data_IF_833973187462
#
_entry.id   IF_833973187462
#
_cell.length_a   1.000
_cell.length_b   1.000
_cell.length_c   1.000
_cell.angle_alpha   90.00
_cell.angle_beta   90.00
_cell.angle_gamma   90.00
#
_symmetry.space_group_name_H-M   'P 1'
#
loop_
_entity.id
_entity.type
_entity.pdbx_description
1 polymer ?
#
# COMPACT_ATOMS: atom_id res chain seq x y z
N UNK A 1 16.42 33.46 -22.84
CA UNK A 1 15.91 33.83 -21.62
C UNK A 1 14.18 33.62 -22.14
N UNK A 2 13.91 32.66 -22.14
CA UNK A 2 12.61 32.64 -22.30
C UNK A 2 11.06 31.52 -21.29
N UNK A 3 10.79 32.53 -20.82
CA UNK A 3 9.29 31.73 -20.08
C UNK A 3 10.08 30.25 -18.83
N UNK A 4 10.53 31.04 -17.70
CA UNK A 4 9.94 30.72 -16.26
C UNK A 4 8.07 30.19 -16.77
N UNK A 5 8.08 29.04 -16.63
CA UNK A 5 6.82 28.03 -16.47
C UNK A 5 6.81 28.14 -15.01
N UNK A 6 5.66 28.85 -14.76
CA UNK A 6 5.16 28.96 -13.61
C UNK A 6 4.84 27.34 -12.88
N UNK A 7 5.51 26.78 -12.59
CA UNK A 7 5.28 25.49 -11.46
C UNK A 7 4.16 25.65 -11.05
N UNK A 8 2.88 25.14 -11.03
CA UNK A 8 1.76 24.74 -10.02
C UNK A 8 2.21 24.41 -9.02
N UNK A 9 2.55 25.54 -7.71
CA UNK A 9 3.16 25.07 -6.59
C UNK A 9 2.29 24.20 -5.47
N UNK A 10 1.07 24.75 -6.03
CA UNK A 10 0.12 24.54 -4.80
C UNK A 10 -1.41 24.74 -5.71
N UNK A 11 -2.10 23.60 -5.37
CA UNK A 11 -3.56 23.85 -5.92
C UNK A 11 -4.70 24.09 -4.07
N UNK A 12 -5.31 25.37 -4.83
CA UNK A 12 -6.76 25.87 -3.61
C UNK A 12 -8.41 25.96 -4.03
N UNK A 13 -8.79 25.34 -3.10
CA UNK A 13 -10.05 25.21 -3.78
C UNK A 13 -11.04 25.13 -2.70
N UNK A 14 -12.13 25.59 -2.84
CA UNK A 14 -13.55 25.20 -2.12
C UNK A 14 -13.46 23.66 -1.34
N UNK A 15 -13.64 23.24 0.14
CA UNK A 15 -14.30 21.77 0.41
C UNK A 15 -16.00 22.08 0.33
N UNK A 16 -16.19 20.87 -0.49
CA UNK A 16 -17.72 20.50 -0.88
C UNK A 16 -18.65 20.73 0.48
N UNK A 17 -19.38 21.11 0.38
CA UNK A 17 -20.34 21.00 1.54
C UNK A 17 -20.77 19.48 1.67
N UNK A 18 -21.09 18.45 0.88
CA UNK A 18 -21.25 17.41 1.17
C UNK A 18 -20.32 16.71 1.71
N UNK A 19 -18.59 16.42 1.63
CA UNK A 19 -17.65 16.49 2.40
C UNK A 19 -17.49 17.32 3.46
N UNK A 20 -17.91 18.30 4.17
CA UNK A 20 -17.97 19.44 5.59
C UNK A 20 -19.09 18.29 6.51
N UNK A 21 -20.56 17.91 5.59
CA UNK A 21 -21.23 17.43 6.59
C UNK A 21 -20.84 15.79 7.12
N UNK A 22 -20.58 15.43 5.72
CA UNK A 22 -19.98 13.82 6.33
C UNK A 22 -18.78 14.15 7.12
N UNK A 23 -17.46 14.69 7.22
CA UNK A 23 -16.64 14.81 7.76
C UNK A 23 -17.02 15.32 9.46
N UNK A 24 -18.34 15.50 9.46
CA UNK A 24 -18.86 16.76 10.98
C UNK A 24 -19.39 15.52 11.65
N UNK A 25 -20.19 14.34 10.44
CA UNK A 25 -20.88 13.66 11.14
C UNK A 25 -20.26 12.46 11.41
N UNK A 26 -19.10 12.16 10.66
CA UNK A 26 -18.17 10.47 11.47
C UNK A 26 -17.05 11.46 12.60
N UNK A 27 -16.76 12.40 13.01
CA UNK A 27 -16.39 13.00 13.85
C UNK A 27 -17.21 13.55 15.27
N UNK A 28 -18.69 13.08 14.57
CA UNK A 28 -19.46 13.02 16.06
C UNK A 28 -19.54 12.03 16.47
N UNK A 29 -18.99 10.66 15.58
CA UNK A 29 -19.38 9.53 16.15
C UNK A 29 -18.02 8.93 17.07
N UNK A 30 -17.53 9.99 17.10
CA UNK A 30 -15.88 9.47 17.37
C UNK A 30 -15.87 9.98 19.50
N UNK A 31 -15.29 8.86 20.30
CA UNK A 31 -15.05 8.62 21.79
C UNK A 31 -14.76 9.79 22.00
N UNK A 32 -13.32 10.54 21.38
CA UNK A 32 -12.78 11.39 22.11
C UNK A 32 -12.33 12.66 21.05
N UNK A 33 -12.83 13.80 22.20
CA UNK A 33 -12.16 15.18 21.19
C UNK A 33 -11.41 14.94 20.34
N UNK A 34 -10.02 14.82 20.53
CA UNK A 34 -8.66 14.34 19.49
C UNK A 34 -9.31 13.83 18.99
N UNK A 35 -10.01 12.66 18.56
CA UNK A 35 -10.05 11.60 17.36
C UNK A 35 -11.25 12.41 16.72
N UNK A 36 -12.05 12.89 17.56
CA UNK A 36 -13.14 13.94 16.61
C UNK A 36 -12.83 14.97 15.45
N UNK A 37 -11.95 15.78 16.48
CA UNK A 37 -11.18 16.51 15.42
C UNK A 37 -10.77 15.49 14.64
N UNK A 38 -9.42 14.56 14.67
CA UNK A 38 -8.32 13.70 13.32
C UNK A 38 -9.70 13.60 12.56
N UNK A 39 -10.49 12.78 12.90
CA UNK A 39 -10.97 12.36 12.02
C UNK A 39 -12.26 13.44 10.83
N UNK A 40 -12.29 14.47 11.81
CA UNK A 40 -12.79 15.48 10.61
C UNK A 40 -11.97 15.99 9.39
N UNK A 41 -10.47 16.53 10.22
CA UNK A 41 -9.68 16.69 9.24
C UNK A 41 -9.00 15.60 8.05
N UNK A 42 -9.20 14.49 8.45
CA UNK A 42 -8.48 13.14 7.85
C UNK A 42 -9.65 13.57 6.71
N UNK A 43 -10.99 13.40 6.97
CA UNK A 43 -11.50 13.05 6.14
C UNK A 43 -12.46 14.41 5.12
N UNK A 44 -11.85 15.83 5.35
CA UNK A 44 -11.96 16.62 4.93
C UNK A 44 -10.32 16.77 3.59
N UNK A 45 -9.41 16.26 4.28
CA UNK A 45 -8.31 16.06 3.18
C UNK A 45 -8.30 15.18 2.27
N UNK A 46 -8.88 13.73 2.38
CA UNK A 46 -9.27 13.31 1.13
C UNK A 46 -10.17 13.11 0.48
N UNK A 47 -11.32 13.90 1.03
CA UNK A 47 -12.36 14.71 0.12
C UNK A 47 -12.06 15.71 -1.13
N UNK A 48 -10.90 16.20 -0.76
CA UNK A 48 -10.26 17.24 -1.54
C UNK A 48 -9.76 16.75 -2.12
N UNK A 49 -8.31 16.18 -2.09
CA UNK A 49 -7.33 15.33 -3.12
C UNK A 49 -8.50 14.57 -4.07
N UNK A 50 -9.63 13.82 -3.72
CA UNK A 50 -10.52 13.35 -4.36
C UNK A 50 -10.34 13.74 -5.18
N UNK A 51 -11.48 15.31 -4.92
CA UNK A 51 -11.38 15.92 -6.16
C UNK A 51 -10.35 16.34 -6.77
N UNK A 52 -9.38 17.08 -6.34
CA UNK A 52 -8.14 17.44 -6.94
C UNK A 52 -7.64 16.18 -8.28
N UNK A 53 -7.64 14.95 -7.42
CA UNK A 53 -7.50 13.84 -9.12
C UNK A 53 -8.73 13.55 -9.77
N UNK A 54 -9.51 13.68 -9.33
CA UNK A 54 -10.86 13.34 -10.35
C UNK A 54 -10.67 14.50 -11.51
N UNK A 55 -10.27 15.89 -10.74
CA UNK A 55 -10.45 16.55 -11.84
C UNK A 55 -8.95 16.63 -12.73
N UNK A 56 -8.14 15.75 -12.29
CA UNK A 56 -6.77 15.70 -13.47
C UNK A 56 -7.27 13.84 -13.73
N UNK A 57 -8.39 13.34 -13.83
CA UNK A 57 -8.93 12.30 -14.63
C UNK A 57 -7.96 11.07 -14.01
N UNK A 58 -7.60 11.20 -12.96
CA UNK A 58 -7.64 9.58 -12.39
C UNK A 58 -8.53 9.37 -11.62
N UNK A 59 -8.60 8.36 -11.58
CA UNK A 59 -9.97 7.14 -11.09
C UNK A 59 -9.31 6.91 -9.64
N UNK A 60 -10.34 7.52 -8.75
CA UNK A 60 -9.86 6.90 -7.36
C UNK A 60 -11.14 6.21 -6.74
N UNK A 61 -10.66 5.63 -5.64
CA UNK A 61 -12.17 4.53 -5.03
C UNK A 61 -11.98 4.65 -3.71
N UNK A 62 -12.83 5.55 -3.19
CA UNK A 62 -13.35 6.22 -1.78
C UNK A 62 -13.66 4.91 -0.86
N UNK A 63 -14.64 4.13 -1.42
CA UNK A 63 -15.81 2.92 -0.50
C UNK A 63 -13.95 1.74 -0.32
N UNK A 64 -13.35 1.64 -0.98
CA UNK A 64 -11.86 0.84 -0.52
C UNK A 64 -11.07 1.55 0.19
N UNK A 65 -11.05 2.96 -0.20
CA UNK A 65 -9.66 3.21 1.23
C UNK A 65 -9.85 3.03 2.65
N UNK A 66 -8.87 2.90 3.48
CA UNK A 66 -9.03 2.86 4.93
C UNK A 66 -9.36 3.57 5.35
N UNK A 67 -9.47 5.00 4.88
CA UNK A 67 -10.03 6.20 5.60
C UNK A 67 -11.80 6.63 5.60
N UNK A 68 -12.10 5.66 4.55
CA UNK A 68 -13.59 5.40 4.36
C UNK A 68 -14.32 4.54 5.22
N UNK A 69 -13.31 3.59 6.35
CA UNK A 69 -13.37 2.13 6.83
C UNK A 69 -14.25 2.76 8.19
N UNK A 70 -15.65 2.64 8.86
CA UNK A 70 -15.83 3.46 10.25
C UNK A 70 -14.71 3.15 11.11
N UNK A 71 -14.48 1.66 11.55
CA UNK A 71 -14.04 0.20 12.14
C UNK A 71 -12.33 1.08 12.07
N UNK A 72 -11.76 1.23 10.87
CA UNK A 72 -10.49 1.15 11.01
C UNK A 72 -9.90 3.30 10.99
N UNK A 73 -11.24 3.80 10.94
CA UNK A 73 -11.00 5.43 11.29
C UNK A 73 -11.02 5.13 12.77
N UNK A 74 -11.92 4.87 13.22
CA UNK A 74 -12.00 4.61 14.75
C UNK A 74 -10.12 3.70 15.44
N UNK A 75 -9.70 2.95 14.95
CA UNK A 75 -8.78 2.62 15.68
C UNK A 75 -7.25 3.48 15.05
N UNK A 76 -7.60 3.93 13.76
CA UNK A 76 -6.12 4.37 13.10
C UNK A 76 -6.14 5.71 12.77
N UNK A 77 -5.51 6.69 12.49
CA UNK A 77 -5.20 8.03 12.14
C UNK A 77 -4.44 7.54 10.47
N UNK A 78 -5.53 7.48 9.79
CA UNK A 78 -5.60 7.07 8.23
C UNK A 78 -5.83 7.90 7.37
N UNK A 79 -5.58 8.44 6.67
CA UNK A 79 -6.17 9.62 5.84
C UNK A 79 -5.46 9.25 4.30
N UNK A 80 -5.85 7.51 3.88
CA UNK A 80 -5.42 7.22 2.61
C UNK A 80 -6.79 7.55 1.76
N UNK A 81 -6.06 7.40 -0.19
CA UNK A 81 -7.24 7.38 -0.96
C UNK A 81 -6.43 6.38 -1.74
N UNK A 82 -6.98 5.24 -2.43
CA UNK A 82 -6.81 4.44 -3.05
C UNK A 82 -7.12 5.12 -5.22
N UNK A 83 -5.89 4.68 -5.59
CA UNK A 83 -6.19 4.98 -6.75
C UNK A 83 -6.03 3.89 -7.80
N UNK A 84 -7.28 4.16 -8.36
CA UNK A 84 -7.32 2.42 -9.07
C UNK A 84 -6.14 1.99 -10.05
N UNK A 85 -5.81 1.11 -9.76
CA UNK A 85 -4.65 0.56 -10.14
C UNK A 85 -3.05 0.97 -9.67
N UNK A 86 -3.38 2.01 -8.84
CA UNK A 86 -2.03 2.47 -8.61
C UNK A 86 -1.87 2.01 -7.39
N UNK A 87 -2.39 2.22 -6.52
CA UNK A 87 -2.69 2.00 -4.76
C UNK A 87 -2.66 3.66 -3.78
N UNK A 88 -2.40 3.15 -2.63
CA UNK A 88 -3.08 4.56 -1.77
C UNK A 88 -2.11 5.30 -1.75
N UNK A 89 -2.27 6.80 -2.12
CA UNK A 89 -2.45 7.61 -1.35
C UNK A 89 -2.35 8.42 -0.19
N UNK A 90 -1.71 8.88 0.78
CA UNK A 90 -1.65 9.09 2.39
C UNK A 90 -2.22 10.98 1.97
N UNK A 91 -3.23 11.36 2.46
CA UNK A 91 -3.65 12.78 2.20
C UNK A 91 -3.74 13.24 3.27
N UNK A 92 -2.21 13.96 4.23
CA UNK A 92 -2.38 14.28 5.65
C UNK A 92 -2.83 15.56 5.60
N UNK A 93 -3.50 16.03 6.66
CA UNK A 93 -3.78 17.49 7.28
C UNK A 93 -2.71 18.59 7.68
N UNK A 94 -3.10 19.74 7.58
CA UNK A 94 -2.27 20.34 8.44
C UNK A 94 -3.15 21.80 8.07
N UNK A 95 -3.12 22.32 9.39
CA UNK A 95 -3.85 23.61 10.04
C UNK A 95 -2.64 24.94 9.25
N UNK A 96 -3.66 25.80 8.93
CA UNK A 96 -3.21 27.38 8.83
C UNK A 96 -1.81 27.25 9.49
N UNK A 97 -0.85 27.73 9.20
CA UNK A 97 0.36 28.43 9.13
C UNK A 97 1.51 27.23 10.30
N UNK A 98 1.25 25.89 9.88
CA UNK A 98 1.66 24.98 10.47
C UNK A 98 3.05 24.88 9.86
N UNK A 99 3.81 24.34 9.99
CA UNK A 99 5.91 24.35 10.01
C UNK A 99 6.09 22.70 9.73
N UNK A 100 5.54 21.87 10.60
CA UNK A 100 5.68 20.77 10.27
C UNK A 100 4.34 19.53 10.03
N UNK A 101 4.49 18.50 9.07
CA UNK A 101 3.50 17.14 9.03
C UNK A 101 3.73 16.35 9.92
N UNK A 102 2.59 15.79 10.51
CA UNK A 102 2.48 14.72 11.53
C UNK A 102 2.21 13.41 10.56
N UNK A 103 2.91 12.40 10.57
CA UNK A 103 2.32 11.21 9.64
C UNK A 103 2.45 10.24 10.90
N UNK A 104 1.68 9.98 11.19
CA UNK A 104 1.35 8.38 11.93
C UNK A 104 2.25 7.32 11.48
N UNK A 105 2.98 6.70 12.79
CA UNK A 105 3.97 5.43 12.29
C UNK A 105 2.59 4.50 11.34
N UNK A 106 1.84 4.25 11.77
CA UNK A 106 1.09 3.00 11.34
C UNK A 106 0.89 3.44 9.69
N UNK A 107 0.99 4.61 8.74
CA UNK A 107 0.71 5.09 7.57
C UNK A 107 2.21 5.45 7.08
N UNK A 108 3.22 4.97 7.52
CA UNK A 108 4.32 5.35 7.05
C UNK A 108 4.89 4.03 5.74
N UNK A 109 3.83 3.13 5.73
CA UNK A 109 4.16 2.30 4.88
C UNK A 109 3.12 1.65 4.19
N UNK A 110 3.14 1.14 2.44
CA UNK A 110 2.35 0.63 1.82
C UNK A 110 1.56 1.70 1.44
N UNK A 111 2.29 3.18 0.74
CA UNK A 111 1.99 3.79 0.49
C UNK A 111 2.61 4.48 -1.07
N UNK A 112 1.73 4.83 -2.08
CA UNK A 112 2.40 5.11 -2.96
C UNK A 112 2.90 6.96 -2.80
N UNK A 113 2.30 7.30 -2.27
CA UNK A 113 3.05 8.93 -1.94
C UNK A 113 2.37 9.42 -0.94
N UNK A 114 2.50 10.45 -0.50
CA UNK A 114 2.11 11.61 0.58
C UNK A 114 1.79 13.32 0.09
N UNK A 115 0.24 13.66 0.27
CA UNK A 115 0.14 14.91 -0.29
C UNK A 115 -0.27 15.74 1.01
N UNK A 116 0.07 17.04 1.20
CA UNK A 116 -0.37 17.95 2.54
C UNK A 116 -1.46 18.21 1.97
N UNK A 117 -2.47 18.42 2.84
CA UNK A 117 -3.71 19.46 2.84
C UNK A 117 -3.34 20.46 3.83
N UNK A 118 -3.54 21.67 3.96
CA UNK A 118 -3.72 23.07 4.30
C UNK A 118 -4.98 23.13 4.53
N UNK A 119 -5.78 23.08 5.59
CA UNK A 119 -7.50 23.54 5.97
C UNK A 119 -7.66 24.31 6.77
N UNK A 120 -8.48 25.26 6.06
CA UNK A 120 -8.88 26.62 6.48
C UNK A 120 -9.78 26.37 7.89
N UNK A 121 -9.33 27.30 8.53
CA UNK A 121 -9.82 27.62 9.93
C UNK A 121 -11.76 27.35 9.79
N UNK A 122 -12.22 28.07 9.02
CA UNK A 122 -13.39 27.68 8.87
C UNK A 122 -14.07 26.56 8.16
N UNK A 123 -12.89 25.54 7.73
CA UNK A 123 -13.03 23.89 7.10
C UNK A 123 -13.95 24.60 5.61
N UNK A 124 -14.09 25.81 5.16
CA UNK A 124 -14.72 25.83 3.76
C UNK A 124 -13.68 25.60 2.88
N UNK A 125 -12.34 25.69 2.84
CA UNK A 125 -11.40 25.66 1.39
C UNK A 125 -10.18 24.89 2.27
N UNK A 126 -9.64 24.18 1.30
CA UNK A 126 -8.22 24.14 1.25
C UNK A 126 -7.48 23.83 0.27
N UNK A 127 -5.67 23.39 0.52
CA UNK A 127 -4.66 23.79 -0.15
C UNK A 127 -3.70 23.24 -0.25
N UNK A 128 -3.74 22.14 -1.46
CA UNK A 128 -2.72 21.37 -1.55
C UNK A 128 -1.14 22.05 -1.50
N UNK A 129 -0.46 22.00 -0.36
CA UNK A 129 0.79 22.39 -0.36
C UNK A 129 1.79 21.86 -1.26
N UNK A 130 1.98 20.58 -1.45
CA UNK A 130 2.65 19.80 -2.33
C UNK A 130 2.69 18.01 -1.65
N UNK A 131 3.90 17.74 -2.32
CA UNK A 131 3.93 16.13 -2.23
C UNK A 131 5.30 15.47 -1.85
N UNK A 132 5.45 14.34 -1.38
CA UNK A 132 6.93 13.70 -1.05
C UNK A 132 6.55 11.85 -1.13
N UNK A 133 7.22 11.34 -1.84
CA UNK A 133 6.98 9.67 -2.38
C UNK A 133 6.97 9.06 -1.07
N UNK A 134 8.32 9.30 0.07
CA UNK A 134 8.54 8.37 1.07
C UNK A 134 8.66 9.31 2.18
N UNK A 135 8.27 8.47 3.73
CA UNK A 135 8.36 9.31 4.56
C UNK A 135 8.62 8.41 5.85
N UNK A 136 10.02 8.35 6.45
CA UNK A 136 10.94 7.49 7.57
C UNK A 136 10.49 8.36 8.67
N UNK A 137 10.28 9.51 8.85
CA UNK A 137 9.77 10.11 10.25
C UNK A 137 8.52 10.38 10.21
N UNK A 138 8.32 10.57 12.10
CA UNK A 138 7.15 11.02 12.05
C UNK A 138 6.42 12.74 11.92
N UNK A 139 7.68 13.52 12.08
CA UNK A 139 7.24 14.90 11.73
C UNK A 139 8.32 15.33 10.70
N UNK A 140 7.89 15.69 9.80
CA UNK A 140 8.55 16.35 8.79
C UNK A 140 8.88 17.85 7.94
N UNK A 141 9.55 18.79 8.10
CA UNK A 141 9.12 20.41 7.96
C UNK A 141 8.39 20.30 6.81
N UNK A 142 7.47 21.43 6.51
CA UNK A 142 6.87 21.57 5.10
C UNK A 142 7.68 22.05 3.77
N UNK A 143 8.52 22.40 3.92
CA UNK A 143 9.39 23.18 2.90
C UNK A 143 10.24 21.78 2.29
N UNK A 144 10.06 20.51 2.91
CA UNK A 144 10.64 19.44 2.26
C UNK A 144 9.47 18.76 1.15
N UNK A 145 8.44 19.59 0.85
CA UNK A 145 7.50 19.10 0.04
C UNK A 145 7.87 19.57 -1.58
N UNK A 146 7.75 18.64 -2.49
CA UNK A 146 8.23 18.78 -3.65
C UNK A 146 7.12 19.73 -4.51
N UNK A 147 6.67 20.33 -5.43
CA UNK A 147 6.00 21.15 -5.76
C UNK A 147 4.81 19.86 -6.27
N UNK A 148 3.21 20.07 -6.32
CA UNK A 148 1.80 19.54 -6.92
C UNK A 148 2.28 19.16 -7.95
N UNK A 149 2.73 19.49 -9.07
CA UNK A 149 3.30 18.92 -10.22
C UNK A 149 3.50 17.76 -10.30
N UNK A 150 4.88 18.04 -9.16
CA UNK A 150 5.59 16.88 -9.43
C UNK A 150 4.80 15.18 -9.15
N UNK A 151 3.90 15.55 -8.44
CA UNK A 151 2.33 14.34 -7.63
C UNK A 151 1.77 13.95 -9.10
N UNK A 152 1.27 14.45 -10.13
CA UNK A 152 0.86 14.32 -11.20
C UNK A 152 1.93 13.80 -12.55
N UNK A 153 3.02 13.96 -12.76
CA UNK A 153 4.07 13.29 -13.37
C UNK A 153 4.62 11.95 -12.56
N UNK A 154 4.27 11.82 -11.52
CA UNK A 154 5.04 10.74 -10.90
C UNK A 154 3.37 10.06 -10.60
N UNK A 155 2.78 10.17 -10.27
CA UNK A 155 1.21 9.20 -10.48
C UNK A 155 0.94 8.88 -12.07
N UNK A 156 1.23 9.69 -13.45
CA UNK A 156 1.30 9.03 -15.03
C UNK A 156 2.20 7.84 -14.99
N UNK A 157 3.31 8.27 -15.01
CA UNK A 157 4.32 7.48 -14.74
C UNK A 157 4.04 6.06 -14.20
N UNK A 158 3.22 6.18 -12.95
CA UNK A 158 3.00 4.89 -12.07
C UNK A 158 2.06 3.93 -13.10
N UNK A 159 1.13 4.95 -13.56
CA UNK A 159 0.32 4.33 -14.71
C UNK A 159 0.85 3.74 -15.91
N UNK A 160 1.89 4.58 -16.29
CA UNK A 160 2.62 4.05 -17.93
C UNK A 160 3.05 2.76 -17.65
N UNK A 161 4.35 2.72 -16.43
CA UNK A 161 4.76 1.36 -15.61
C UNK A 161 3.55 0.24 -15.64
N UNK A 162 2.52 0.29 -14.88
CA UNK A 162 1.32 -1.08 -14.76
C UNK A 162 0.82 -0.92 -16.39
N UNK A 163 0.42 -0.20 -17.28
CA UNK A 163 0.23 -0.30 -18.39
C UNK A 163 1.17 -1.38 -19.12
N UNK A 164 2.79 -0.90 -19.48
CA UNK A 164 3.56 -1.39 -20.10
C UNK A 164 3.76 -2.95 -19.48
N UNK A 165 3.59 -2.73 -18.07
CA UNK A 165 3.73 -4.23 -17.81
C UNK A 165 2.90 -6.02 -17.96
N UNK A 166 1.41 -4.57 -18.26
CA UNK A 166 0.38 -5.87 -18.97
C UNK A 166 0.56 -6.32 -20.39
N UNK A 167 1.37 -5.55 -21.06
CA UNK A 167 1.49 -5.84 -22.51
C UNK A 167 2.81 -6.51 -22.99
N UNK A 168 3.69 -6.64 -21.72
CA UNK A 168 4.63 -7.41 -21.96
C UNK A 168 4.51 -9.18 -21.50
N UNK A 169 3.72 -9.06 -21.00
CA UNK A 169 3.33 -10.78 -20.37
C UNK A 169 2.20 -11.61 -21.23
N UNK A 170 2.09 -11.25 -22.68
CA UNK A 170 1.39 -12.39 -23.32
C UNK A 170 1.91 -13.25 -23.97
N UNK A 171 3.41 -12.70 -23.94
CA UNK A 171 3.99 -13.83 -24.67
C UNK A 171 5.76 -14.43 -24.35
N UNK A 172 5.65 -14.74 -23.31
CA UNK A 172 7.01 -15.21 -22.61
C UNK A 172 6.57 -15.92 -21.37
N UNK A 173 7.35 -17.52 -22.14
CA UNK A 173 7.42 -18.47 -20.73
C UNK A 173 8.71 -18.30 -19.99
N UNK A 174 9.28 -16.96 -20.02
CA UNK A 174 10.76 -17.02 -18.80
C UNK A 174 9.85 -16.97 -18.06
N UNK A 175 10.77 -17.49 -16.82
CA UNK A 175 10.24 -17.21 -15.19
C UNK A 175 10.25 -15.92 -15.19
N UNK A 176 9.00 -15.77 -14.58
CA UNK A 176 8.77 -14.05 -14.08
C UNK A 176 9.44 -14.52 -12.42
N UNK A 177 10.28 -13.36 -12.46
CA UNK A 177 11.63 -13.36 -11.18
C UNK A 177 10.51 -11.74 -10.68
N UNK A 178 10.41 -11.88 -9.70
CA UNK A 178 10.38 -10.69 -8.88
C UNK A 178 11.14 -9.78 -8.42
N UNK A 179 11.52 -8.66 -8.94
CA UNK A 179 12.86 -7.64 -8.32
C UNK A 179 12.46 -7.05 -7.48
N UNK A 180 12.48 -7.08 -6.15
CA UNK A 180 11.35 -6.68 -4.36
C UNK A 180 12.30 -4.93 -4.67
N UNK A 181 13.18 -5.09 -4.85
CA UNK A 181 14.23 -3.45 -4.96
C UNK A 181 13.33 -2.67 -5.44
N UNK A 182 12.60 -2.92 -7.15
CA UNK A 182 11.88 -2.68 -7.14
C UNK A 182 10.63 -2.22 -6.86
N UNK A 183 10.22 -2.68 -6.66
CA UNK A 183 9.06 -2.51 -5.19
C UNK A 183 9.00 -1.30 -4.69
N UNK A 184 10.12 -0.46 -4.30
CA UNK A 184 10.08 0.71 -2.99
C UNK A 184 9.79 1.42 -4.23
N UNK A 185 10.25 1.43 -5.57
CA UNK A 185 10.15 2.50 -6.65
C UNK A 185 8.22 2.29 -7.30
N UNK A 186 7.74 2.12 -6.54
CA UNK A 186 6.13 1.07 -7.10
C UNK A 186 5.77 0.73 -8.36
N UNK A 187 7.16 0.41 -8.82
CA UNK A 187 7.09 -0.99 -9.59
C UNK A 187 7.04 -2.58 -9.66
N UNK A 188 5.93 -2.90 -10.15
CA UNK A 188 5.53 -4.50 -9.72
C UNK A 188 5.68 -4.74 -11.03
N UNK A 189 5.56 -6.34 -11.14
CA UNK A 189 5.27 -7.12 -12.32
C UNK A 189 3.77 -7.58 -12.19
N UNK A 190 3.36 -7.56 -13.83
CA UNK A 190 1.95 -7.73 -13.83
C UNK A 190 1.02 -9.54 -12.62
N UNK A 191 1.93 -10.22 -12.49
CA UNK A 191 1.33 -11.19 -11.21
C UNK A 191 1.09 -10.50 -10.01
N UNK A 192 1.79 -9.41 -9.50
CA UNK A 192 1.96 -9.20 -8.14
C UNK A 192 0.81 -8.19 -8.06
N UNK A 193 0.08 -7.86 -7.52
CA UNK A 193 -1.07 -6.37 -6.97
C UNK A 193 -1.32 -6.21 -5.28
N UNK A 194 -2.32 -5.00 -5.22
CA UNK A 194 -2.61 -4.89 -3.98
C UNK A 194 -2.98 -5.77 -2.77
N UNK A 195 -2.50 -5.88 -1.49
CA UNK A 195 -3.48 -7.05 -0.43
C UNK A 195 -4.82 -6.84 -1.22
N UNK A 196 -5.43 -5.69 -1.03
CA UNK A 196 -6.86 -5.48 -1.14
C UNK A 196 -7.54 -5.73 -2.25
N UNK A 197 -6.79 -6.07 -3.39
CA UNK A 197 -7.31 -6.60 -4.71
C UNK A 197 -7.38 -7.92 -4.66
N UNK A 198 -6.41 -9.01 -3.88
CA UNK A 198 -6.73 -10.50 -3.30
C UNK A 198 -7.39 -10.26 -2.80
N UNK A 199 -7.78 -9.66 -1.36
CA UNK A 199 -8.81 -10.17 -0.12
C UNK A 199 -9.52 -8.98 0.52
N UNK A 200 -10.25 -8.43 -0.73
CA UNK A 200 -11.02 -7.47 -0.38
C UNK A 200 -12.17 -7.51 0.12
N UNK A 201 -12.87 -9.00 -0.11
CA UNK A 201 -13.91 -9.51 0.92
C UNK A 201 -13.93 -10.36 2.10
N UNK A 202 -12.33 -10.10 3.00
CA UNK A 202 -11.98 -10.90 4.29
C UNK A 202 -11.96 -9.99 4.92
N UNK A 203 -12.96 -9.97 6.14
CA UNK A 203 -13.01 -8.54 7.11
C UNK A 203 -11.62 -9.01 7.90
N UNK A 204 -11.19 -10.13 8.26
CA UNK A 204 -9.74 -10.67 9.24
C UNK A 204 -8.71 -10.19 8.67
N UNK A 205 -8.72 -9.58 7.34
CA UNK A 205 -7.32 -8.59 7.51
C UNK A 205 -7.57 -7.28 7.46
N UNK A 206 -8.61 -6.77 7.14
CA UNK A 206 -8.58 -5.00 7.30
C UNK A 206 -7.86 -4.77 8.53
N UNK A 207 -7.75 -5.78 9.40
CA UNK A 207 -7.46 -5.58 11.12
C UNK A 207 -5.79 -6.14 10.92
N UNK A 208 -5.21 -6.34 10.15
CA UNK A 208 -4.19 -7.04 10.11
C UNK A 208 -3.11 -6.61 9.88
N UNK A 209 -2.90 -5.55 8.49
CA UNK A 209 -2.05 -4.72 8.04
C UNK A 209 -1.13 -4.20 8.87
N UNK A 210 -2.17 -3.60 10.61
CA UNK A 210 -1.71 -2.48 10.98
C UNK A 210 -0.54 -3.37 12.05
N UNK A 211 -0.56 -4.36 12.44
CA UNK A 211 0.05 -4.76 13.36
C UNK A 211 1.61 -4.79 13.01
N UNK A 212 2.18 -5.25 11.97
CA UNK A 212 3.67 -6.19 12.23
C UNK A 212 4.52 -4.85 12.02
N UNK A 213 4.49 -3.18 12.48
CA UNK A 213 5.32 -2.63 13.18
C UNK A 213 6.25 -2.55 12.06
N UNK A 214 6.16 -2.88 10.31
CA UNK A 214 7.94 -2.61 9.50
C UNK A 214 7.81 -1.24 8.71
N UNK A 215 8.22 -0.44 9.62
CA UNK A 215 8.69 0.97 8.99
C UNK A 215 9.23 1.18 7.31
N UNK A 216 8.76 1.66 6.34
CA UNK A 216 8.74 2.12 5.26
C UNK A 216 9.01 0.41 4.38
N UNK A 217 8.39 -0.42 4.61
CA UNK A 217 7.89 -1.55 4.27
C UNK A 217 6.94 -1.43 2.64
N UNK A 218 7.39 -2.31 1.42
CA UNK A 218 6.11 -2.28 0.82
C UNK A 218 6.09 -3.58 0.50
N UNK A 219 4.52 -4.03 0.70
CA UNK A 219 4.09 -5.31 0.21
C UNK A 219 3.05 -5.57 -0.86
N UNK A 220 3.40 -6.86 -1.21
CA UNK A 220 2.21 -6.83 -2.31
C UNK A 220 1.50 -8.68 -2.18
N UNK A 221 0.56 -8.81 -3.03
CA UNK A 221 -0.04 -9.79 -3.24
C UNK A 221 -0.35 -10.86 -4.39
N UNK A 222 -0.76 -12.44 -4.10
CA UNK A 222 -0.55 -13.14 -5.63
C UNK A 222 -1.61 -14.02 -5.20
N UNK A 223 -2.98 -14.15 -6.15
CA UNK A 223 -3.15 -15.45 -5.54
C UNK A 223 -2.51 -16.26 -6.59
N UNK A 224 -2.21 -17.55 -5.91
CA UNK A 224 -1.50 -18.77 -6.31
C UNK A 224 -2.92 -19.74 -6.57
N UNK A 225 -3.10 -19.77 -7.69
CA UNK A 225 -4.07 -21.26 -8.03
C UNK A 225 -3.73 -22.13 -8.36
N UNK A 226 -3.88 -23.86 -7.75
CA UNK A 226 -3.24 -24.64 -7.84
C UNK A 226 -3.54 -25.42 -8.92
N UNK A 227 -4.68 -25.19 -9.63
CA UNK A 227 -5.73 -25.93 -10.54
C UNK A 227 -6.40 -27.11 -10.76
N UNK A 228 -7.35 -27.35 -11.69
CA UNK A 228 -8.04 -28.97 -11.57
C UNK A 228 -7.41 -29.43 -10.40
N UNK A 229 -6.15 -30.11 -10.76
CA UNK A 229 -5.50 -31.07 -9.90
C UNK A 229 -5.72 -31.60 -8.40
N UNK A 230 -6.08 -29.97 -8.14
CA UNK A 230 -6.13 -29.40 -6.64
C UNK A 230 -7.60 -28.83 -6.34
N UNK A 231 -8.27 -29.25 -6.98
CA UNK A 231 -9.53 -28.83 -6.95
C UNK A 231 -9.83 -27.41 -7.22
N UNK A 232 -9.23 -26.79 -7.66
CA UNK A 232 -8.66 -25.11 -7.43
C UNK A 232 -9.01 -24.49 -6.38
N UNK A 233 -8.22 -25.36 -5.50
CA UNK A 233 -7.49 -24.91 -4.52
C UNK A 233 -7.10 -23.81 -4.43
N UNK A 234 -6.93 -22.54 -3.50
CA UNK A 234 -6.32 -21.11 -4.03
C UNK A 234 -5.57 -21.03 -2.26
N UNK A 235 -4.14 -20.12 -2.46
CA UNK A 235 -3.96 -19.97 -1.09
C UNK A 235 -3.71 -17.91 -1.74
N UNK A 236 -3.56 -17.04 -1.06
CA UNK A 236 -2.92 -15.84 -0.92
C UNK A 236 -1.46 -15.83 -0.36
N UNK A 237 -0.38 -15.42 -1.09
CA UNK A 237 0.89 -15.29 -0.59
C UNK A 237 1.24 -13.35 -0.81
N UNK A 238 1.73 -13.38 0.15
CA UNK A 238 1.83 -11.84 0.63
C UNK A 238 3.14 -11.93 0.86
N UNK A 239 4.41 -11.16 -0.02
CA UNK A 239 5.52 -10.82 0.48
C UNK A 239 5.71 -9.23 0.64
N UNK A 240 6.52 -9.06 2.21
CA UNK A 240 6.72 -7.42 2.28
C UNK A 240 8.06 -7.63 2.60
N UNK A 241 8.63 -6.25 2.32
CA UNK A 241 10.12 -5.85 2.28
C UNK A 241 9.97 -4.50 2.83
N UNK A 242 11.04 -4.64 3.60
CA UNK A 242 11.66 -3.43 4.05
C UNK A 242 13.35 -3.20 3.72
N UNK A 243 13.65 -2.04 4.05
CA UNK A 243 15.24 -2.18 4.17
C UNK A 243 15.83 -2.35 6.05
N UNK A 244 17.02 -2.78 6.11
CA UNK A 244 17.37 -2.85 7.78
C UNK A 244 17.67 -1.51 7.82
N UNK A 245 17.50 -1.14 9.08
CA UNK A 245 17.35 -0.07 9.34
C UNK A 245 19.17 0.46 9.81
N UNK A 246 19.62 -0.71 10.25
CA UNK A 246 21.32 -0.57 10.12
C UNK A 246 22.38 -1.12 8.69
N UNK A 247 21.32 -1.47 7.87
CA UNK A 247 22.12 -2.06 6.88
C UNK A 247 21.14 -1.48 5.31
N UNK A 248 21.67 -0.51 4.14
CA UNK A 248 21.04 -0.63 3.33
C UNK A 248 20.94 -1.37 2.26
N UNK A 249 21.94 -2.45 2.53
CA UNK A 249 22.44 -3.34 1.16
C UNK A 249 22.01 -4.67 1.93
N UNK A 250 21.36 -4.63 3.02
CA UNK A 250 20.44 -6.20 3.80
C UNK A 250 18.78 -5.69 3.48
N UNK A 251 17.96 -6.59 3.17
CA UNK A 251 16.59 -6.25 2.90
C UNK A 251 16.34 -7.37 3.70
N UNK A 252 14.79 -7.04 4.75
CA UNK A 252 14.21 -8.00 5.62
C UNK A 252 12.77 -8.02 4.77
N UNK A 253 12.68 -9.42 4.73
CA UNK A 253 11.74 -10.11 3.98
C UNK A 253 10.87 -10.97 4.56
N UNK A 254 9.30 -11.05 4.66
CA UNK A 254 8.18 -11.77 5.35
C UNK A 254 7.23 -12.54 4.34
N UNK A 255 7.19 -13.51 4.09
CA UNK A 255 6.50 -14.40 3.12
C UNK A 255 5.67 -15.12 4.46
N UNK A 256 3.93 -14.33 3.99
CA UNK A 256 2.88 -15.01 4.13
C UNK A 256 2.50 -15.70 3.30
N UNK A 257 1.42 -16.77 4.01
CA UNK A 257 -0.05 -17.87 3.04
C UNK A 257 -0.90 -17.33 3.69
N UNK A 258 -1.71 -17.32 3.00
CA UNK A 258 -3.03 -16.79 3.61
C UNK A 258 -4.23 -17.63 3.12
N UNK A 259 -5.25 -18.09 3.83
CA UNK A 259 -6.24 -19.02 3.35
C UNK A 259 -7.30 -17.49 2.32
N UNK A 260 -8.04 -17.94 1.56
CA UNK A 260 -8.14 -17.41 0.58
C UNK A 260 -9.94 -18.02 0.05
N UNK A 261 -11.01 -17.23 -0.57
CA UNK A 261 -12.18 -17.37 -0.76
C UNK A 261 -13.05 -17.57 0.27
N UNK A 262 -12.74 -16.72 1.39
CA UNK A 262 -13.46 -16.92 2.86
C UNK A 262 -13.70 -18.33 3.97
N UNK A 263 -12.41 -18.49 3.38
CA UNK A 263 -11.96 -19.68 4.32
C UNK A 263 -10.89 -19.36 5.54
N UNK A 264 -10.95 -19.87 7.11
CA UNK A 264 -10.66 -19.49 8.21
C UNK A 264 -8.99 -19.50 8.58
N UNK A 265 -9.09 -21.38 7.80
CA UNK A 265 -7.74 -22.09 7.67
C UNK A 265 -7.29 -22.27 6.18
N UNK A 266 -5.55 -22.39 6.53
CA UNK A 266 -5.09 -22.87 5.22
C UNK A 266 -5.61 -24.33 5.02
N UNK A 267 -5.40 -24.75 3.72
CA UNK A 267 -5.44 -26.11 3.44
C UNK A 267 -4.22 -27.04 4.45
N UNK A 268 -4.24 -28.03 4.91
CA UNK A 268 -3.92 -29.10 5.55
C UNK A 268 -2.78 -29.90 5.43
N UNK A 269 -2.55 -29.54 3.93
CA UNK A 269 -1.36 -30.19 3.46
C UNK A 269 -0.64 -29.45 2.68
N UNK A 270 -0.47 -28.17 2.94
CA UNK A 270 0.14 -26.54 2.33
C UNK A 270 1.31 -26.97 3.03
N UNK A 271 2.60 -26.86 2.05
CA UNK A 271 3.77 -26.91 2.12
C UNK A 271 4.84 -25.52 1.91
N UNK A 272 5.27 -25.08 2.49
CA UNK A 272 6.24 -23.67 2.33
C UNK A 272 7.64 -23.98 2.28
N UNK A 273 8.40 -23.39 1.64
CA UNK A 273 9.80 -23.61 1.53
C UNK A 273 10.43 -22.02 0.85
N UNK A 274 11.62 -21.89 1.33
CA UNK A 274 12.58 -20.71 1.02
C UNK A 274 13.60 -21.34 0.30
N UNK A 275 13.91 -21.28 -0.87
CA UNK A 275 14.78 -21.95 -1.32
C UNK A 275 15.98 -20.98 -1.67
N UNK A 276 17.02 -21.39 -2.09
CA UNK A 276 18.23 -20.40 -2.10
C UNK A 276 18.80 -20.48 -3.34
N UNK A 277 19.70 -19.91 -4.13
CA UNK A 277 20.03 -19.88 -5.69
C UNK A 277 20.40 -21.16 -5.98
N UNK A 278 20.65 -22.35 -5.44
CA UNK A 278 21.11 -24.22 -5.91
C UNK A 278 19.56 -24.27 -5.61
N UNK A 279 18.66 -23.83 -5.56
CA UNK A 279 17.34 -24.43 -5.00
C UNK A 279 17.16 -25.46 -3.63
N UNK A 280 18.48 -25.11 -2.69
CA UNK A 280 18.15 -26.12 -1.51
C UNK A 280 16.98 -25.73 -0.56
N UNK A 281 16.30 -26.05 0.26
CA UNK A 281 15.31 -25.25 0.75
C UNK A 281 16.34 -24.97 2.77
N UNK A 282 16.26 -23.84 2.11
CA UNK A 282 16.53 -23.31 3.59
C UNK A 282 16.09 -22.49 4.54
N UNK A 283 14.56 -22.61 4.39
CA UNK A 283 13.86 -22.33 5.54
C UNK A 283 12.25 -22.85 4.99
N UNK A 284 11.42 -23.79 5.69
CA UNK A 284 9.88 -24.75 5.71
C UNK A 284 9.17 -24.42 6.57
N UNK A 285 7.50 -24.33 6.58
CA UNK A 285 6.92 -24.30 7.36
C UNK A 285 5.40 -25.12 6.74
N UNK A 286 5.14 -25.87 7.78
CA UNK A 286 3.58 -26.99 7.12
C UNK A 286 2.77 -26.34 7.83
N UNK A 287 1.31 -26.73 7.00
CA UNK A 287 0.15 -25.82 7.39
C UNK A 287 -0.27 -27.11 8.39
N UNK A 288 -1.29 -27.04 9.79
CA UNK A 288 -2.23 -27.70 10.52
C UNK A 288 -3.33 -27.25 10.01
N UNK A 289 -4.27 -28.17 10.26
CA UNK A 289 -5.60 -28.27 10.33
C UNK A 289 -6.19 -26.85 11.21
N UNK A 290 -5.51 -25.92 11.93
CA UNK A 290 -5.96 -24.60 12.49
C UNK A 290 -4.87 -23.45 12.11
N UNK A 291 -3.98 -23.62 11.11
CA UNK A 291 -3.07 -22.64 10.74
C UNK A 291 -4.08 -22.02 10.20
N UNK A 292 -4.54 -20.54 10.43
CA UNK A 292 -4.99 -19.21 10.13
C UNK A 292 -4.15 -18.65 9.14
N UNK A 293 -2.81 -18.92 9.23
CA UNK A 293 -1.55 -18.12 8.49
C UNK A 293 -0.23 -18.83 8.72
N UNK A 294 0.79 -19.13 7.43
CA UNK A 294 2.30 -18.97 7.38
C UNK A 294 3.10 -17.91 7.37
N UNK A 295 3.60 -18.05 8.08
CA UNK A 295 4.98 -16.53 7.94
C UNK A 295 6.03 -17.07 8.49
N UNK A 296 7.24 -16.71 7.35
CA UNK A 296 8.44 -17.17 7.08
C UNK A 296 8.97 -15.50 6.76
N UNK A 297 10.42 -15.12 8.13
CA UNK A 297 10.76 -14.20 7.92
C UNK A 297 12.05 -14.55 7.93
N UNK A 298 13.08 -13.90 6.89
CA UNK A 298 14.19 -13.40 7.14
C UNK A 298 14.85 -12.17 6.29
N UNK A 299 16.11 -12.30 6.45
CA UNK A 299 16.77 -11.17 5.58
C UNK A 299 18.13 -11.80 4.61
N UNK A 300 18.25 -10.79 3.90
CA UNK A 300 18.64 -11.53 2.51
C UNK A 300 19.56 -9.56 1.75
N UNK A 301 20.62 -10.06 1.16
CA UNK A 301 21.75 -9.21 1.01
C UNK A 301 20.83 -8.89 -0.58
N UNK A 302 21.37 -7.64 -1.50
CA UNK A 302 20.79 -6.87 -2.21
C UNK A 302 21.83 -7.65 -4.01
N UNK A 303 20.87 -8.44 -4.35
CA UNK A 303 21.53 -9.10 -5.23
C UNK A 303 21.42 -10.76 -5.61
N UNK A 304 21.05 -10.75 -4.14
CA UNK A 304 20.64 -12.16 -4.22
C UNK A 304 19.68 -12.83 -4.58
N UNK A 305 19.51 -14.12 -4.82
CA UNK A 305 18.14 -14.71 -5.39
C UNK A 305 17.71 -15.27 -4.67
N UNK A 306 16.15 -15.85 -4.11
CA UNK A 306 15.72 -17.23 -3.34
C UNK A 306 14.15 -16.95 -4.45
N UNK A 307 13.85 -18.46 -4.01
CA UNK A 307 12.67 -18.96 -4.79
C UNK A 307 11.78 -19.37 -3.42
N UNK A 308 9.71 -18.85 -3.47
CA UNK A 308 9.48 -19.42 -2.20
C UNK A 308 8.46 -21.02 -3.37
N UNK A 309 8.62 -21.82 -2.77
CA UNK A 309 8.08 -23.02 -3.28
C UNK A 309 7.25 -23.07 -2.51
N UNK A 310 5.86 -23.46 -3.01
CA UNK A 310 4.05 -23.93 -2.30
C UNK A 310 3.64 -24.78 -2.87
N UNK A 311 3.52 -26.09 -1.57
CA UNK A 311 3.32 -27.04 -2.29
C UNK A 311 1.75 -27.65 -1.79
N UNK A 312 1.00 -28.28 -2.21
CA UNK A 312 -0.46 -28.04 -2.33
C UNK A 312 -0.99 -29.49 -2.66
N UNK A 313 -0.23 -31.09 -1.33
CA UNK A 313 -0.31 -32.46 -1.80
C UNK A 313 0.93 -32.56 -3.02
N UNK A 314 0.32 -33.13 -4.61
CA UNK A 314 1.23 -33.47 -5.70
C UNK A 314 1.51 -32.45 -6.67
N UNK A 315 0.81 -31.15 -6.05
CA UNK A 315 1.00 -29.87 -6.93
C UNK A 315 1.99 -29.08 -6.17
N UNK A 316 3.02 -28.41 -7.15
CA UNK A 316 3.70 -27.04 -6.43
C UNK A 316 3.88 -25.87 -7.04
N UNK A 317 3.99 -24.91 -6.65
CA UNK A 317 4.13 -23.97 -7.75
C UNK A 317 5.23 -22.80 -6.60
N UNK A 318 6.30 -22.23 -7.73
CA UNK A 318 7.43 -21.45 -7.46
C UNK A 318 7.36 -20.19 -8.22
N UNK A 319 7.53 -18.87 -7.02
CA UNK A 319 7.77 -17.71 -7.39
C UNK A 319 9.13 -17.13 -7.16
N UNK A 320 9.58 -16.77 -7.76
CA UNK A 320 11.06 -16.42 -7.75
C UNK A 320 11.02 -15.06 -7.70
N UNK A 321 12.43 -14.41 -7.10
CA UNK A 321 12.59 -13.24 -6.61
C UNK A 321 14.25 -12.99 -6.43
N UNK A 322 14.35 -11.68 -7.31
CA UNK A 322 15.44 -10.94 -7.29
C UNK A 322 15.66 -9.61 -6.06
N UNK A 323 16.36 -9.85 -5.33
CA UNK A 323 16.28 -8.62 -4.02
C UNK A 323 16.85 -7.40 -4.27
#
# INVERSE_FOLDING_TARGET
MMSDMATISTFTGPISTVARRLAEKWSREQATPEKSQQVLLNTLSVSFVNFYLECMEFETDLEASDSWNPVKQTLMDVADLLITNLGKLECRPVLENAQFVYVPPKVQSNRIGYVVVEISESFQSAKLLGFVKEVSIDNFPINQLQPLENLLNYLEFLELQTTKFKSQNLDSSSQNVAELKRWFENIFESSWSTIESIFLTELGWQFRSAEDGLKNSVERAKLIDFGIKANRESVGIVVKVSHDENNLDEMKIIVELHPTNGQEYLPSSLHVMILDEEGTAVMEAKAKNDNKKISLEFNADVGDNFSVKIVLGDVSVIENFLI
#
